data_IF_705848275388
#
_entry.id   IF_705848275388
#
_cell.length_a   1.000
_cell.length_b   1.000
_cell.length_c   1.000
_cell.angle_alpha   90.00
_cell.angle_beta   90.00
_cell.angle_gamma   90.00
#
_symmetry.space_group_name_H-M   'P 1'
#
loop_
_entity.id
_entity.type
_entity.pdbx_description
1 polymer ?
#
# COMPACT_ATOMS: atom_id res chain seq x y z
N UNK A 1 30.74 41.45 -13.10
CA UNK A 1 30.01 41.43 -12.06
C UNK A 1 29.52 39.61 -12.27
N UNK A 2 30.23 38.65 -11.00
CA UNK A 2 29.69 37.70 -11.67
C UNK A 2 28.38 36.69 -11.06
N UNK A 3 27.43 35.95 -12.33
CA UNK A 3 26.16 35.79 -12.26
C UNK A 3 26.14 34.87 -11.51
N UNK A 4 25.23 35.25 -10.05
CA UNK A 4 24.30 34.13 -9.41
C UNK A 4 23.71 33.38 -10.41
N UNK A 5 24.66 32.47 -10.39
CA UNK A 5 23.58 31.43 -10.58
C UNK A 5 22.71 30.61 -9.26
N UNK A 6 21.18 30.42 -9.36
CA UNK A 6 20.98 30.19 -8.03
C UNK A 6 21.27 28.30 -7.99
N UNK A 7 21.90 28.11 -7.27
CA UNK A 7 22.15 26.83 -6.69
C UNK A 7 21.05 25.67 -6.76
N UNK A 8 20.08 26.30 -6.12
CA UNK A 8 18.99 25.04 -6.29
C UNK A 8 18.02 25.49 -7.36
N UNK A 9 17.68 26.45 -8.36
CA UNK A 9 17.51 26.29 -9.60
C UNK A 9 18.62 25.43 -10.30
N UNK A 10 19.68 25.63 -10.48
CA UNK A 10 20.57 24.56 -10.96
C UNK A 10 20.07 23.00 -10.91
N UNK A 11 20.23 22.98 -9.45
CA UNK A 11 19.80 21.35 -9.02
C UNK A 11 18.60 21.12 -9.55
N UNK A 12 17.70 21.97 -9.48
CA UNK A 12 16.12 21.72 -10.33
C UNK A 12 16.44 21.51 -11.74
N UNK A 13 16.96 22.03 -12.33
CA UNK A 13 17.11 21.64 -14.06
C UNK A 13 17.87 20.40 -13.85
N UNK A 14 19.02 20.19 -13.43
CA UNK A 14 19.90 18.94 -13.56
C UNK A 14 18.86 17.56 -13.22
N UNK A 15 18.45 18.00 -12.31
CA UNK A 15 16.91 16.77 -11.55
C UNK A 15 16.21 16.61 -12.50
N UNK A 16 15.65 17.39 -13.00
CA UNK A 16 14.54 17.59 -14.78
C UNK A 16 14.94 17.07 -15.52
N UNK A 17 16.56 17.11 -16.32
CA UNK A 17 17.27 16.45 -17.15
C UNK A 17 17.07 15.24 -16.91
N UNK A 18 17.82 14.60 -15.85
CA UNK A 18 17.17 13.24 -15.06
C UNK A 18 16.43 12.67 -14.94
N UNK A 19 15.44 13.10 -14.45
CA UNK A 19 14.19 12.39 -14.24
C UNK A 19 13.25 12.29 -16.28
N UNK A 20 14.30 12.85 -17.05
CA UNK A 20 14.19 12.63 -18.71
C UNK A 20 14.03 11.73 -19.03
N UNK A 21 15.97 11.31 -18.85
CA UNK A 21 16.88 9.97 -19.00
C UNK A 21 16.05 8.86 -18.57
N UNK A 22 15.50 8.99 -16.60
CA UNK A 22 14.73 7.75 -16.41
C UNK A 22 13.40 7.60 -16.82
N UNK A 23 12.56 8.46 -17.53
CA UNK A 23 11.44 8.13 -18.21
C UNK A 23 11.93 7.35 -19.45
N UNK A 24 13.07 7.74 -20.10
CA UNK A 24 13.42 7.44 -21.34
C UNK A 24 14.02 6.08 -21.45
N UNK A 25 15.01 6.04 -20.42
CA UNK A 25 16.18 4.68 -20.79
C UNK A 25 15.97 3.88 -19.29
N UNK A 26 15.11 4.16 -18.08
CA UNK A 26 15.48 3.60 -16.59
C UNK A 26 16.34 4.42 -15.96
N UNK A 27 16.67 4.39 -14.44
CA UNK A 27 17.72 5.00 -14.22
C UNK A 27 19.02 4.69 -14.29
N UNK A 28 19.81 3.88 -14.77
CA UNK A 28 21.03 3.51 -15.42
C UNK A 28 21.56 4.24 -15.92
N UNK A 29 20.81 5.03 -17.42
CA UNK A 29 21.17 6.21 -18.14
C UNK A 29 21.39 7.19 -17.58
N UNK A 30 20.88 7.06 -16.02
CA UNK A 30 21.80 8.86 -15.15
C UNK A 30 23.13 8.59 -15.12
N UNK A 31 23.92 9.45 -15.78
CA UNK A 31 25.30 9.67 -15.53
C UNK A 31 25.75 11.35 -15.62
N UNK A 32 26.74 11.38 -14.73
CA UNK A 32 27.12 12.43 -15.17
C UNK A 32 27.75 13.64 -16.90
N UNK A 33 27.84 12.97 -17.66
CA UNK A 33 27.92 12.43 -18.97
C UNK A 33 26.71 13.36 -19.28
N UNK A 34 25.55 12.11 -19.14
CA UNK A 34 24.55 11.98 -19.76
C UNK A 34 23.51 13.32 -19.10
N UNK A 35 23.89 13.66 -18.37
CA UNK A 35 23.06 14.22 -17.66
C UNK A 35 23.99 16.13 -18.06
N UNK A 36 24.97 16.13 -18.13
CA UNK A 36 26.15 17.33 -19.06
C UNK A 36 25.39 17.50 -20.32
N UNK A 37 25.55 16.78 -21.00
CA UNK A 37 24.70 16.26 -22.17
C UNK A 37 23.27 16.71 -22.67
N UNK A 38 22.81 16.05 -21.74
CA UNK A 38 21.10 17.00 -22.01
C UNK A 38 20.70 18.17 -21.35
N UNK A 39 21.64 18.75 -20.38
CA UNK A 39 21.55 20.44 -20.43
C UNK A 39 22.43 21.30 -21.62
N UNK A 40 23.18 20.86 -22.29
CA UNK A 40 24.53 21.68 -22.96
C UNK A 40 25.31 22.11 -22.16
N UNK A 41 25.71 21.37 -21.22
CA UNK A 41 26.65 22.49 -20.09
C UNK A 41 27.85 21.18 -20.36
N UNK A 42 29.27 22.31 -19.60
CA UNK A 42 30.30 21.44 -19.53
C UNK A 42 30.18 20.41 -18.95
N UNK A 43 31.28 19.17 -19.40
CA UNK A 43 31.32 17.90 -18.69
C UNK A 43 32.09 18.11 -17.31
N UNK A 44 31.01 17.28 -16.56
CA UNK A 44 31.11 17.14 -14.79
C UNK A 44 30.38 18.05 -14.08
N UNK A 45 29.77 19.70 -14.48
CA UNK A 45 29.46 20.82 -14.01
C UNK A 45 28.06 19.89 -12.96
N UNK A 46 27.54 19.05 -13.08
CA UNK A 46 26.32 18.28 -12.40
C UNK A 46 27.60 17.56 -11.04
N UNK A 47 28.47 17.81 -11.07
CA UNK A 47 29.47 17.37 -9.78
C UNK A 47 29.71 18.29 -8.92
N UNK A 48 29.49 19.59 -9.43
CA UNK A 48 29.65 20.59 -8.17
C UNK A 48 27.94 20.58 -7.53
N UNK A 49 27.04 20.06 -8.24
CA UNK A 49 25.80 20.07 -7.14
C UNK A 49 25.73 18.90 -6.74
N UNK A 50 26.03 17.70 -6.63
CA UNK A 50 25.80 16.28 -6.12
C UNK A 50 26.69 15.40 -5.85
N UNK A 51 26.82 14.92 -4.88
CA UNK A 51 27.76 13.85 -4.67
C UNK A 51 27.41 12.42 -5.10
N UNK A 52 27.42 12.62 -6.52
CA UNK A 52 27.03 11.58 -7.45
C UNK A 52 26.03 11.31 -8.01
N UNK A 53 25.94 10.02 -8.76
CA UNK A 53 24.68 9.48 -9.41
C UNK A 53 23.30 9.44 -8.57
N UNK A 54 23.92 9.01 -7.27
CA UNK A 54 22.90 8.33 -6.63
C UNK A 54 21.79 9.73 -5.97
N UNK A 55 22.76 10.91 -5.58
CA UNK A 55 22.21 12.11 -5.38
C UNK A 55 21.35 12.59 -6.45
N UNK A 56 21.81 12.70 -7.54
CA UNK A 56 21.20 13.54 -8.54
C UNK A 56 19.90 12.52 -8.70
N UNK A 57 19.62 10.93 -9.16
CA UNK A 57 18.58 9.84 -8.86
C UNK A 57 17.57 10.21 -8.14
N UNK A 58 18.15 10.38 -6.45
CA UNK A 58 17.08 10.58 -5.68
C UNK A 58 16.37 11.72 -5.59
N UNK A 59 17.39 12.79 -5.98
CA UNK A 59 16.49 14.43 -6.12
C UNK A 59 15.69 14.77 -7.70
N UNK A 60 15.81 13.86 -8.51
CA UNK A 60 14.67 13.76 -9.72
C UNK A 60 13.62 12.74 -9.43
N UNK A 61 14.04 11.55 -8.61
CA UNK A 61 12.84 10.98 -7.79
C UNK A 61 11.63 12.00 -7.48
N UNK A 62 12.09 12.39 -6.50
CA UNK A 62 11.67 13.25 -5.03
C UNK A 62 11.05 14.64 -5.78
N UNK A 63 11.94 15.16 -6.73
CA UNK A 63 10.74 16.46 -7.46
C UNK A 63 9.69 16.06 -8.88
N UNK A 64 9.96 15.05 -9.22
CA UNK A 64 8.65 14.69 -9.82
C UNK A 64 7.68 14.20 -8.85
N UNK A 65 7.76 13.14 -7.77
CA UNK A 65 7.11 13.15 -7.06
C UNK A 65 6.01 14.45 -6.16
N UNK A 66 6.96 15.29 -5.59
CA UNK A 66 6.69 16.84 -5.67
C UNK A 66 5.40 17.87 -6.24
N UNK A 67 6.08 17.23 -7.85
CA UNK A 67 5.08 17.75 -9.22
C UNK A 67 3.87 16.67 -8.89
N UNK A 68 3.88 15.39 -9.18
CA UNK A 68 2.80 14.74 -8.66
C UNK A 68 2.04 15.49 -7.99
N UNK A 69 2.47 15.82 -6.69
CA UNK A 69 1.82 16.19 -5.44
C UNK A 69 1.31 17.29 -5.80
N UNK A 70 1.48 18.37 -6.56
CA UNK A 70 0.98 19.69 -6.40
C UNK A 70 0.56 19.90 -7.71
N UNK A 71 0.70 18.79 -8.46
CA UNK A 71 -0.51 18.45 -9.93
C UNK A 71 -1.89 18.26 -9.33
N UNK A 72 -1.70 17.16 -8.55
CA UNK A 72 -2.80 16.72 -7.55
C UNK A 72 -3.60 17.27 -6.76
N UNK A 73 -3.04 18.53 -5.97
CA UNK A 73 -3.55 19.85 -5.14
C UNK A 73 -3.84 20.32 -5.79
N UNK A 74 -3.45 20.98 -6.90
CA UNK A 74 -4.18 21.75 -8.25
C UNK A 74 -5.69 21.50 -8.90
N UNK A 75 -5.22 19.73 -9.59
CA UNK A 75 -6.90 19.30 -10.10
C UNK A 75 -8.17 18.65 -8.78
N UNK A 76 -7.33 18.30 -7.67
CA UNK A 76 -8.10 18.30 -6.49
C UNK A 76 -9.07 19.52 -5.88
N UNK A 77 -8.68 20.87 -6.31
CA UNK A 77 -9.18 22.15 -5.77
C UNK A 77 -10.66 22.37 -6.08
N UNK A 78 -11.87 22.62 -4.90
CA UNK A 78 -13.08 22.12 -5.16
C UNK A 78 -13.76 21.22 -5.80
N UNK A 79 -13.37 19.77 -5.49
CA UNK A 79 -13.39 18.40 -5.03
C UNK A 79 -13.29 17.88 -4.07
N UNK A 80 -14.27 16.61 -3.69
CA UNK A 80 -14.34 16.25 -2.15
C UNK A 80 -14.72 14.46 -2.06
N UNK A 81 -14.09 14.05 -1.17
CA UNK A 81 -15.02 12.88 -1.35
C UNK A 81 -14.34 11.47 -2.42
N UNK A 82 -15.75 11.12 -2.89
CA UNK A 82 -14.97 9.86 -4.00
C UNK A 82 -14.66 10.37 -5.26
N UNK A 83 -15.18 11.50 -5.92
CA UNK A 83 -14.77 12.84 -7.01
C UNK A 83 -13.11 13.11 -6.80
N UNK A 84 -12.70 13.76 -5.64
CA UNK A 84 -11.52 13.81 -5.33
C UNK A 84 -10.67 12.28 -4.94
N UNK A 85 -11.37 11.18 -4.71
CA UNK A 85 -10.41 10.04 -4.70
C UNK A 85 -10.30 9.63 -6.19
N UNK A 86 -11.51 9.72 -6.98
CA UNK A 86 -11.07 9.13 -8.35
C UNK A 86 -9.96 10.20 -8.40
N UNK A 87 -10.11 11.82 -9.21
CA UNK A 87 -8.77 12.36 -9.86
C UNK A 87 -7.63 12.22 -9.03
N UNK A 88 -7.43 11.48 -7.91
CA UNK A 88 -6.10 11.53 -7.26
C UNK A 88 -5.46 9.97 -7.68
N UNK A 89 -6.41 9.19 -8.21
CA UNK A 89 -6.30 7.85 -8.36
C UNK A 89 -5.88 7.93 -9.95
N UNK A 90 -6.07 8.70 -10.75
CA UNK A 90 -5.95 8.86 -12.44
C UNK A 90 -4.47 9.32 -12.05
N UNK A 91 -4.48 10.60 -11.73
CA UNK A 91 -3.38 11.40 -11.64
C UNK A 91 -2.17 10.56 -10.72
N UNK A 92 -2.04 9.77 -10.09
CA UNK A 92 -1.00 8.70 -9.38
C UNK A 92 -0.82 7.67 -10.62
N UNK A 93 -1.84 6.84 -11.39
CA UNK A 93 -1.69 5.75 -12.03
C UNK A 93 -1.23 6.55 -13.81
N UNK A 94 -1.53 7.65 -13.60
CA UNK A 94 -1.20 8.46 -15.43
C UNK A 94 0.75 8.43 -14.66
N UNK A 95 0.99 8.80 -14.04
CA UNK A 95 2.52 9.22 -13.53
C UNK A 95 3.05 8.31 -12.93
N UNK A 96 3.10 6.98 -11.95
CA UNK A 96 3.63 5.85 -11.68
C UNK A 96 4.09 4.94 -12.11
N UNK A 97 3.71 4.55 -13.60
CA UNK A 97 4.28 3.63 -14.36
C UNK A 97 5.91 3.09 -14.13
N UNK A 98 6.29 2.10 -15.38
CA UNK A 98 6.88 0.82 -14.97
C UNK A 98 8.78 2.10 -14.92
N UNK A 99 8.94 3.62 -15.59
CA UNK A 99 9.86 3.68 -15.08
C UNK A 99 10.03 4.19 -13.09
N UNK A 100 8.83 4.37 -13.33
CA UNK A 100 8.89 5.06 -11.07
C UNK A 100 9.71 4.10 -10.74
N UNK A 101 8.82 2.62 -11.01
CA UNK A 101 8.95 0.93 -10.09
C UNK A 101 10.14 1.01 -10.25
N UNK A 102 11.00 1.18 -11.19
CA UNK A 102 12.47 1.02 -11.17
C UNK A 102 13.42 2.05 -10.16
N UNK A 103 13.10 2.89 -10.67
CA UNK A 103 14.01 4.08 -9.81
C UNK A 103 13.47 3.79 -8.41
N UNK A 104 12.24 3.70 -8.01
CA UNK A 104 12.09 3.20 -6.31
C UNK A 104 12.47 2.05 -6.21
N UNK A 105 13.23 0.90 -6.68
CA UNK A 105 13.34 -0.48 -6.55
C UNK A 105 15.67 -0.14 -6.79
N UNK A 106 15.47 0.74 -7.34
CA UNK A 106 17.24 1.57 -7.19
C UNK A 106 17.99 1.57 -6.37
N UNK A 107 17.18 2.05 -5.24
CA UNK A 107 18.29 2.01 -3.62
C UNK A 107 17.53 2.42 -2.74
N UNK A 108 18.27 2.66 -0.91
CA UNK A 108 17.39 3.36 -0.45
C UNK A 108 16.89 4.55 -0.22
N UNK A 109 17.53 5.57 -0.72
CA UNK A 109 17.29 6.96 -1.03
C UNK A 109 15.92 6.66 -1.83
N UNK A 110 15.88 6.41 -2.89
CA UNK A 110 14.43 6.53 -3.45
C UNK A 110 13.32 5.79 -2.78
N UNK A 111 14.24 4.67 -2.28
CA UNK A 111 12.33 4.37 -1.34
C UNK A 111 12.30 5.01 -0.23
N UNK A 112 13.16 5.80 0.30
CA UNK A 112 13.29 6.39 1.77
C UNK A 112 12.01 7.81 0.90
N UNK A 113 12.57 8.11 -0.42
CA UNK A 113 11.70 9.18 -0.92
C UNK A 113 10.00 8.55 -1.47
N UNK A 114 10.12 7.52 -1.80
CA UNK A 114 8.42 6.76 -1.48
C UNK A 114 7.90 6.46 -0.54
N UNK A 115 8.36 6.35 0.75
CA UNK A 115 7.90 6.16 1.50
C UNK A 115 7.48 6.63 2.62
N UNK A 116 8.49 8.30 2.26
CA UNK A 116 7.85 9.71 2.58
C UNK A 116 6.31 10.24 2.09
N UNK A 117 6.15 10.02 0.57
CA UNK A 117 5.44 10.69 0.29
C UNK A 117 4.50 9.83 0.15
N UNK A 118 4.01 8.41 0.01
CA UNK A 118 3.20 7.22 0.46
C UNK A 118 2.51 7.77 1.92
N UNK A 119 3.50 8.57 2.93
CA UNK A 119 3.00 8.58 4.07
C UNK A 119 2.09 9.75 3.69
N UNK A 120 2.16 11.32 3.29
CA UNK A 120 1.76 12.28 3.14
C UNK A 120 0.16 11.77 2.19
N UNK A 121 0.29 10.89 1.17
CA UNK A 121 -0.71 10.16 0.40
C UNK A 121 -2.14 10.05 1.26
N UNK A 122 -1.49 8.55 2.18
CA UNK A 122 -2.05 7.97 3.32
C UNK A 122 -3.35 9.42 4.10
N UNK A 123 -2.55 10.16 4.72
CA UNK A 123 -2.81 11.28 5.44
C UNK A 123 -4.20 12.02 4.58
N UNK A 124 -3.99 12.40 3.53
CA UNK A 124 -5.24 12.66 2.40
C UNK A 124 -6.23 12.55 1.93
N UNK A 125 -5.50 10.19 1.84
CA UNK A 125 -6.86 10.04 1.11
C UNK A 125 -8.23 9.18 2.34
N UNK A 126 -7.02 9.71 3.78
CA UNK A 126 -7.80 9.20 4.93
C UNK A 126 -9.01 10.24 5.16
N UNK A 127 -8.69 11.80 5.05
CA UNK A 127 -9.29 12.89 4.99
C UNK A 127 -10.73 12.79 3.77
N UNK A 128 -10.38 12.60 2.48
CA UNK A 128 -11.07 12.20 1.51
C UNK A 128 -12.12 11.50 1.45
N UNK A 129 -12.12 10.18 1.91
CA UNK A 129 -12.71 9.22 2.44
C UNK A 129 -13.79 8.93 3.81
N UNK A 130 -13.21 10.41 5.03
CA UNK A 130 -13.65 10.53 5.94
C UNK A 130 -14.54 12.01 5.47
N UNK A 131 -14.56 12.68 4.57
CA UNK A 131 -15.17 13.91 3.86
C UNK A 131 -16.30 12.84 3.39
N UNK A 132 -16.28 12.11 2.25
CA UNK A 132 -17.20 10.82 1.54
C UNK A 132 -17.69 10.44 2.23
N UNK A 133 -17.73 9.51 3.45
CA UNK A 133 -18.96 9.20 4.58
C UNK A 133 -20.00 10.41 5.03
N UNK A 134 -19.20 11.69 5.67
CA UNK A 134 -19.74 12.59 6.46
C UNK A 134 -21.14 13.31 5.08
N UNK A 135 -20.74 13.36 3.69
CA UNK A 135 -21.67 13.45 2.59
C UNK A 135 -22.31 12.31 2.53
N UNK A 136 -22.50 11.31 3.03
CA UNK A 136 -22.81 10.05 2.61
C UNK A 136 -22.60 9.73 1.15
N UNK A 137 -21.32 9.71 0.94
CA UNK A 137 -21.03 8.94 -0.96
C UNK A 137 -20.27 7.87 -0.58
N UNK A 138 -19.80 7.74 0.73
CA UNK A 138 -18.80 6.68 1.09
C UNK A 138 -19.79 5.95 2.01
N UNK A 139 -20.27 4.43 1.80
CA UNK A 139 -21.11 3.69 2.68
C UNK A 139 -20.68 2.21 3.09
N UNK A 140 -19.29 2.10 2.28
CA UNK A 140 -18.59 0.92 2.55
C UNK A 140 -18.43 0.64 4.21
N UNK A 141 -19.30 -0.61 4.58
CA UNK A 141 -18.87 -1.02 6.09
C UNK A 141 -17.11 -0.87 6.60
N UNK A 142 -16.32 -0.97 5.75
CA UNK A 142 -14.84 -1.40 6.17
C UNK A 142 -14.44 -0.22 6.53
N UNK A 143 -13.88 0.09 7.47
CA UNK A 143 -13.02 1.45 8.38
C UNK A 143 -12.18 2.12 6.94
N UNK A 144 -12.65 3.33 7.47
CA UNK A 144 -11.30 4.38 6.79
C UNK A 144 -10.11 3.73 6.48
N UNK A 145 -9.51 3.64 7.31
CA UNK A 145 -7.90 3.44 7.43
C UNK A 145 -7.97 2.04 6.44
N UNK A 146 -8.72 0.93 6.47
CA UNK A 146 -8.98 -0.14 5.80
C UNK A 146 -8.80 0.04 4.16
N UNK A 147 -9.79 1.14 3.97
CA UNK A 147 -9.81 1.63 2.53
C UNK A 147 -8.77 2.43 2.25
N UNK A 148 -8.25 3.03 2.97
CA UNK A 148 -6.73 3.97 2.82
C UNK A 148 -5.81 2.62 2.23
N UNK A 149 -6.14 1.66 3.14
CA UNK A 149 -4.23 0.56 2.81
C UNK A 149 -4.89 -0.21 1.58
N UNK A 150 -6.20 -0.37 1.44
CA UNK A 150 -6.42 -0.95 -0.12
C UNK A 150 -6.33 -0.49 -1.36
N UNK A 151 -6.71 1.29 -1.46
CA UNK A 151 -6.37 1.76 -2.15
C UNK A 151 -4.66 2.09 -2.40
N UNK A 152 -4.12 2.58 -1.52
CA UNK A 152 -2.42 2.29 -1.59
C UNK A 152 -2.09 1.15 -2.10
N UNK A 153 -2.68 0.11 -1.73
CA UNK A 153 -2.00 -1.20 -2.15
C UNK A 153 -2.55 -1.85 -3.77
N UNK A 154 -3.75 -1.15 -4.14
CA UNK A 154 -3.99 -1.08 -5.89
C UNK A 154 -3.25 0.14 -6.46
N UNK A 155 -2.73 0.96 -5.83
CA UNK A 155 -2.00 2.41 -6.76
C UNK A 155 -0.49 1.55 -6.73
N UNK A 156 0.17 0.75 -5.46
CA UNK A 156 1.07 0.48 -5.86
C UNK A 156 1.20 -1.10 -6.71
N UNK A 157 0.05 -1.67 -6.63
CA UNK A 157 0.02 -3.48 -6.94
C UNK A 157 0.53 -3.42 -8.76
N UNK A 158 -0.46 -2.29 -9.16
CA UNK A 158 -0.31 -1.61 -10.34
C UNK A 158 1.39 -1.63 -10.88
N UNK A 159 1.84 -0.71 -9.93
CA UNK A 159 3.39 -0.97 -10.31
C UNK A 159 4.08 -2.04 -10.52
N UNK A 160 3.78 -3.16 -10.34
CA UNK A 160 4.44 -4.26 -10.39
C UNK A 160 4.21 -5.64 -11.34
N UNK A 161 2.97 -4.89 -12.47
CA UNK A 161 2.35 -6.09 -13.20
C UNK A 161 3.10 -5.36 -14.54
N UNK A 162 3.64 -4.33 -14.54
CA UNK A 162 4.11 -3.32 -15.70
C UNK A 162 5.61 -3.47 -16.39
N UNK A 163 5.87 -4.95 -16.21
CA UNK A 163 7.20 -5.25 -16.88
C UNK A 163 6.75 -6.30 -17.80
N UNK A 164 7.14 -5.87 -19.42
CA UNK A 164 7.27 -6.32 -20.27
C UNK A 164 8.95 -7.04 -20.15
N UNK A 165 8.76 -8.51 -19.97
CA UNK A 165 10.01 -9.85 -18.96
C UNK A 165 11.30 -9.16 -19.88
N UNK A 166 12.51 -8.80 -19.19
CA UNK A 166 13.99 -8.70 -19.89
C UNK A 166 14.06 -10.33 -19.63
N UNK A 167 13.98 -10.90 -20.37
CA UNK A 167 14.70 -11.96 -20.62
C UNK A 167 16.19 -12.14 -20.81
N UNK A 168 16.67 -12.65 -19.70
CA UNK A 168 18.33 -12.48 -19.67
C UNK A 168 18.60 -12.97 -20.59
N UNK A 169 20.06 -12.54 -21.19
CA UNK A 169 20.72 -12.64 -22.66
C UNK A 169 21.58 -14.19 -22.44
N UNK A 170 20.92 -15.36 -22.49
CA UNK A 170 21.88 -16.26 -22.28
C UNK A 170 22.16 -17.34 -23.69
N UNK A 171 23.50 -17.04 -24.68
CA UNK A 171 23.40 -17.62 -25.86
C UNK A 171 23.80 -18.63 -25.83
N UNK A 172 22.81 -18.99 -27.21
CA UNK A 172 23.61 -20.02 -28.14
C UNK A 172 22.63 -20.55 -29.07
N UNK A 173 22.46 -20.95 -30.43
CA UNK A 173 21.99 -20.76 -31.45
C UNK A 173 21.33 -22.30 -31.40
N UNK A 174 20.47 -22.63 -32.39
CA UNK A 174 19.56 -24.64 -32.38
C UNK A 174 18.39 -24.23 -33.50
N UNK A 175 18.77 -24.14 -34.67
CA UNK A 175 17.56 -24.31 -35.65
C UNK A 175 15.73 -24.69 -35.26
N UNK A 176 14.97 -23.66 -35.94
CA UNK A 176 14.35 -24.27 -36.75
C UNK A 176 12.78 -24.35 -36.83
N UNK A 177 11.48 -23.66 -36.97
CA UNK A 177 10.20 -24.26 -37.06
C UNK A 177 9.24 -22.97 -37.43
N UNK A 178 9.16 -22.52 -38.29
CA UNK A 178 7.66 -22.22 -39.49
C UNK A 178 7.26 -21.12 -37.86
N UNK A 179 6.86 -19.78 -39.02
CA UNK A 179 5.93 -18.51 -38.34
C UNK A 179 4.76 -19.03 -37.98
N UNK A 180 3.57 -18.82 -37.25
CA UNK A 180 2.12 -17.64 -36.95
C UNK A 180 2.12 -16.25 -36.40
N UNK A 181 2.17 -15.79 -37.09
CA UNK A 181 1.76 -14.43 -36.88
C UNK A 181 0.54 -14.45 -35.62
N UNK A 182 0.89 -13.82 -34.27
CA UNK A 182 -0.05 -13.46 -33.78
C UNK A 182 -1.03 -12.77 -34.28
N UNK A 183 -2.37 -12.66 -33.79
CA UNK A 183 -3.39 -11.74 -34.47
C UNK A 183 -3.30 -10.65 -33.62
N UNK A 184 -4.24 -9.44 -33.60
CA UNK A 184 -4.59 -8.06 -33.00
C UNK A 184 -4.84 -8.96 -31.62
N UNK A 185 -4.22 -8.14 -30.11
CA UNK A 185 -4.31 -8.36 -28.69
C UNK A 185 -5.71 -8.15 -28.54
N UNK A 186 -6.70 -8.99 -27.53
CA UNK A 186 -7.95 -8.49 -27.01
C UNK A 186 -7.27 -7.72 -26.02
N UNK A 187 -7.47 -6.63 -25.28
CA UNK A 187 -7.08 -5.63 -24.66
C UNK A 187 -7.74 -5.70 -23.47
N UNK A 188 -6.42 -6.20 -22.59
CA UNK A 188 -6.86 -7.04 -21.15
C UNK A 188 -6.92 -5.24 -20.48
N UNK A 189 -8.15 -5.14 -19.69
CA UNK A 189 -8.46 -3.91 -18.74
C UNK A 189 -7.02 -3.07 -18.02
N UNK A 190 -7.28 -1.91 -17.95
CA UNK A 190 -6.16 -0.85 -18.14
C UNK A 190 -5.80 -0.94 -16.16
N UNK A 191 -5.30 -0.49 -15.52
CA UNK A 191 -5.03 -0.29 -14.46
C UNK A 191 -5.74 1.01 -13.89
N UNK A 192 -6.42 1.63 -14.74
CA UNK A 192 -7.49 2.76 -14.11
C UNK A 192 -8.89 1.94 -14.24
N UNK A 193 -9.23 0.94 -14.40
CA UNK A 193 -10.06 0.43 -14.16
C UNK A 193 -10.27 -0.47 -13.43
N UNK A 194 -9.67 -0.98 -12.92
CA UNK A 194 -9.53 -1.69 -11.51
C UNK A 194 -9.66 -0.80 -10.29
N UNK A 195 -9.30 0.63 -10.13
CA UNK A 195 -9.38 1.63 -9.16
C UNK A 195 -10.65 2.43 -9.60
N UNK A 196 -11.19 2.62 -10.53
CA UNK A 196 -12.60 2.92 -10.93
C UNK A 196 -13.30 1.92 -10.01
N UNK A 197 -13.68 0.44 -10.82
CA UNK A 197 -13.91 -0.43 -9.94
C UNK A 197 -14.17 -0.53 -8.19
N UNK A 198 -13.14 -0.12 -7.66
CA UNK A 198 -12.88 -0.04 -6.12
C UNK A 198 -13.42 1.14 -5.68
N UNK A 199 -13.54 2.07 -6.65
CA UNK A 199 -13.90 3.37 -6.08
C UNK A 199 -15.62 3.30 -6.45
N UNK A 200 -16.43 2.70 -7.55
CA UNK A 200 -17.50 2.69 -7.80
C UNK A 200 -18.15 1.94 -6.64
N UNK A 201 -17.61 0.95 -5.83
CA UNK A 201 -18.12 0.32 -4.56
C UNK A 201 -17.95 0.73 -3.14
N UNK A 202 -17.63 2.18 -3.02
CA UNK A 202 -17.38 2.45 -2.25
C UNK A 202 -19.17 3.32 -1.89
N UNK A 203 -19.44 3.50 -2.93
CA UNK A 203 -21.17 3.89 -3.11
C UNK A 203 -21.79 2.85 -2.93
N UNK A 204 -22.91 2.98 -2.21
CA UNK A 204 -24.04 1.87 -2.46
C UNK A 204 -24.72 1.85 -4.40
N UNK A 205 -24.36 0.70 -5.18
CA UNK A 205 -24.30 0.69 -5.91
C UNK A 205 -26.01 1.81 -6.95
N UNK A 206 -25.87 3.13 -6.77
CA UNK A 206 -27.17 3.16 -8.05
C UNK A 206 -26.83 4.51 -8.22
N UNK A 207 -25.62 5.09 -9.30
CA UNK A 207 -25.39 5.54 -10.06
C UNK A 207 -26.14 5.85 -11.43
N UNK A 208 -27.45 5.57 -11.18
CA UNK A 208 -28.22 5.92 -12.30
C UNK A 208 -28.24 7.45 -12.97
N UNK A 209 -27.86 7.14 -14.07
CA UNK A 209 -27.50 8.62 -14.37
C UNK A 209 -29.12 8.77 -14.79
N UNK A 210 -29.61 10.07 -14.09
CA UNK A 210 -31.11 10.90 -14.30
C UNK A 210 -30.84 12.20 -14.81
N UNK A 211 -31.12 12.10 -16.06
CA UNK A 211 -30.73 12.83 -17.07
C UNK A 211 -31.81 14.02 -16.55
N UNK A 212 -31.32 15.45 -16.96
CA UNK A 212 -31.84 16.91 -16.68
C UNK A 212 -32.74 17.19 -17.10
N UNK A 213 -33.84 17.48 -16.61
CA UNK A 213 -34.99 18.48 -17.03
C UNK A 213 -35.59 19.32 -16.32
N UNK A 214 -35.81 20.19 -16.85
CA UNK A 214 -36.29 21.57 -15.36
C UNK A 214 -37.48 21.74 -15.02
N UNK A 215 -37.31 22.55 -13.71
CA UNK A 215 -38.47 23.37 -13.50
C UNK A 215 -39.27 22.89 -12.26
N UNK A 216 -39.53 24.13 -11.33
CA UNK A 216 -40.68 23.85 -9.70
C UNK A 216 -40.18 23.61 -8.27
N UNK A 217 -40.47 25.21 -8.09
CA UNK A 217 -40.34 25.76 -6.82
C UNK A 217 -41.10 25.15 -5.49
N UNK A 218 -40.83 25.00 -4.17
CA UNK A 218 -42.06 24.41 -3.29
C UNK A 218 -42.96 24.79 -2.82
N UNK A 219 -44.05 23.94 -2.37
CA UNK A 219 -43.82 24.53 -0.73
C UNK A 219 -43.92 23.19 0.58
N UNK A 220 -43.66 23.64 1.46
CA UNK A 220 -43.93 23.75 2.82
C UNK A 220 -45.07 22.56 3.57
N UNK A 221 -43.94 22.06 4.62
CA UNK A 221 -44.32 21.44 5.65
C UNK A 221 -46.03 20.85 6.30
N UNK A 222 -45.93 19.65 6.65
CA UNK A 222 -47.80 19.11 7.12
C UNK A 222 -47.76 17.67 7.60
N UNK A 223 -47.07 17.68 9.02
CA UNK A 223 -47.89 16.99 10.47
C UNK A 223 -48.31 15.69 10.04
N UNK A 224 -48.08 14.93 10.96
CA UNK A 224 -49.09 13.68 12.00
C UNK A 224 -49.43 12.36 10.99
N UNK A 225 -49.11 11.27 11.49
CA UNK A 225 -49.94 10.25 12.08
C UNK A 225 -50.62 10.55 13.28
N UNK A 226 -52.30 9.32 13.04
CA UNK A 226 -51.57 8.43 14.35
C UNK A 226 -53.02 7.02 13.76
N UNK A 227 -52.67 6.30 14.81
CA UNK A 227 -53.39 4.82 15.06
C UNK A 227 -53.04 3.68 14.48
N UNK A 228 -52.66 2.72 14.50
CA UNK A 228 -53.88 1.57 15.70
C UNK A 228 -55.09 1.23 15.37
N UNK A 229 -55.39 0.22 15.46
CA UNK A 229 -55.16 -1.45 15.82
C UNK A 229 -56.10 -2.09 15.06
N UNK A 230 -56.03 -3.57 15.58
CA UNK A 230 -55.41 -4.83 14.84
C UNK A 230 -55.74 -6.11 14.76
N UNK A 231 -55.35 -7.22 14.68
CA UNK A 231 -55.40 -8.92 15.08
C UNK A 231 -56.18 -9.34 13.38
N UNK A 232 -55.92 -10.57 12.96
CA UNK A 232 -55.14 -11.94 13.41
C UNK A 232 -55.69 -12.79 12.64
N UNK A 233 -54.45 -13.58 12.65
CA UNK A 233 -54.86 -15.49 12.38
C UNK A 233 -55.56 -15.69 11.26
N UNK A 234 -54.58 -17.26 10.37
CA UNK A 234 -54.92 -17.89 10.04
C UNK A 234 -54.64 -17.79 8.48
N UNK A 235 -54.62 -18.78 7.33
CA UNK A 235 -53.67 -20.44 7.66
C UNK A 235 -54.11 -21.21 6.73
N UNK A 236 -52.65 -21.99 6.61
CA UNK A 236 -52.40 -22.99 5.08
C UNK A 236 -52.63 -23.15 3.85
N UNK A 237 -51.99 -23.41 3.32
CA UNK A 237 -51.46 -23.78 2.04
C UNK A 237 -52.64 -23.55 0.71
N UNK A 238 -51.90 -23.26 -0.36
CA UNK A 238 -51.83 -23.88 -1.34
C UNK A 238 -50.96 -23.74 -2.22
N UNK A 239 -50.30 -25.04 -2.88
CA UNK A 239 -49.03 -24.57 -3.57
C UNK A 239 -48.88 -24.48 -5.21
N UNK A 240 -48.31 -23.84 -5.49
CA UNK A 240 -48.10 -22.99 -6.87
C UNK A 240 -46.14 -23.03 -7.09
N UNK A 241 -45.93 -23.74 -8.64
CA UNK A 241 -44.87 -23.51 -9.26
C UNK A 241 -43.98 -22.69 -9.67
N UNK A 242 -43.11 -22.34 -9.46
CA UNK A 242 -41.69 -21.63 -10.17
C UNK A 242 -40.28 -21.89 -9.94
N UNK A 243 -39.32 -22.84 -10.76
CA UNK A 243 -39.15 -21.89 -11.80
C UNK A 243 -37.91 -20.70 -10.84
N UNK A 244 -36.71 -20.60 -11.70
CA UNK A 244 -35.85 -19.09 -11.66
C UNK A 244 -35.74 -19.19 -9.88
N UNK A 245 -34.38 -19.43 -9.29
CA UNK A 245 -33.61 -18.80 -7.96
C UNK A 245 -32.54 -18.76 -9.04
N UNK A 246 -32.08 -17.03 -8.95
CA UNK A 246 -30.80 -16.07 -9.17
C UNK A 246 -30.73 -15.13 -8.44
N UNK A 247 -31.05 -15.34 -7.29
CA UNK A 247 -30.88 -14.44 -5.97
C UNK A 247 -29.36 -14.31 -6.14
N UNK A 248 -28.49 -13.11 -6.33
CA UNK A 248 -28.71 -12.16 -5.53
C UNK A 248 -28.46 -11.52 -4.21
N UNK A 249 -27.15 -12.33 -3.98
CA UNK A 249 -26.59 -11.99 -2.80
C UNK A 249 -25.94 -10.91 -2.75
N UNK A 250 -26.26 -9.39 -1.93
CA UNK A 250 -25.88 -8.52 -1.24
C UNK A 250 -24.31 -8.59 -0.84
N UNK A 251 -23.34 -8.36 -1.19
CA UNK A 251 -22.19 -8.02 -1.00
C UNK A 251 -21.07 -6.85 -0.66
N UNK A 252 -21.73 -5.89 -1.44
CA UNK A 252 -21.41 -4.40 -1.83
C UNK A 252 -20.10 -4.10 -0.25
N UNK A 253 -18.91 -4.83 -0.48
CA UNK A 253 -17.84 -3.88 0.61
C UNK A 253 -16.41 -4.79 0.41
N UNK A 254 -16.81 -6.47 0.68
CA UNK A 254 -16.61 -7.61 0.75
C UNK A 254 -15.71 -7.60 -0.86
N UNK A 255 -16.69 -7.76 -1.65
CA UNK A 255 -16.67 -7.60 -3.34
C UNK A 255 -15.69 -6.79 -3.66
N UNK A 256 -15.35 -5.82 -3.32
CA UNK A 256 -14.12 -5.00 -4.05
C UNK A 256 -12.65 -5.41 -3.44
N UNK A 257 -12.35 -6.02 -2.23
CA UNK A 257 -11.21 -6.78 -2.12
C UNK A 257 -10.94 -7.89 -2.41
N UNK A 258 -11.91 -8.87 -2.67
CA UNK A 258 -11.99 -9.97 -3.13
C UNK A 258 -11.76 -10.08 -4.81
N UNK A 259 -12.63 -9.08 -5.79
CA UNK A 259 -12.72 -8.98 -6.97
C UNK A 259 -11.16 -8.58 -7.35
N UNK A 260 -9.74 -7.28 -6.29
CA UNK A 260 -8.97 -7.17 -7.21
C UNK A 260 -8.07 -8.42 -7.21
N UNK A 261 -8.04 -9.50 -6.41
CA UNK A 261 -7.21 -10.65 -6.36
C UNK A 261 -7.48 -11.49 -7.62
N UNK A 262 -9.09 -11.60 -7.71
CA UNK A 262 -9.86 -12.89 -8.76
C UNK A 262 -9.56 -11.99 -10.19
N UNK A 263 -9.26 -10.65 -9.90
CA UNK A 263 -9.31 -10.24 -11.37
C UNK A 263 -7.72 -10.09 -11.95
N UNK A 264 -6.99 -9.88 -10.74
CA UNK A 264 -5.23 -10.01 -11.04
C UNK A 264 -4.93 -11.55 -11.18
N UNK A 265 -5.40 -12.24 -10.72
CA UNK A 265 -5.25 -13.65 -11.18
C UNK A 265 -6.21 -14.09 -12.30
N UNK A 266 -7.23 -13.59 -13.26
CA UNK A 266 -7.65 -13.95 -14.31
C UNK A 266 -7.09 -13.19 -15.39
N UNK A 267 -6.35 -12.11 -14.76
CA UNK A 267 -5.83 -11.23 -15.89
C UNK A 267 -4.02 -11.68 -16.43
N UNK A 268 -3.44 -12.11 -14.92
CA UNK A 268 -1.63 -12.35 -15.08
C UNK A 268 -1.70 -13.45 -16.20
N UNK A 269 -3.18 -14.24 -15.91
CA UNK A 269 -3.12 -15.71 -16.42
C UNK A 269 -3.36 -15.73 -18.04
N UNK A 270 -4.34 -14.73 -18.46
CA UNK A 270 -4.71 -14.06 -19.94
C UNK A 270 -3.53 -14.14 -20.37
N UNK A 271 -2.58 -12.50 -20.00
CA UNK A 271 -1.60 -11.78 -20.32
C UNK A 271 -0.44 -13.03 -20.53
N UNK A 272 -0.10 -13.89 -19.33
CA UNK A 272 1.29 -14.55 -19.06
C UNK A 272 0.27 -15.87 -19.35
N UNK A 273 0.18 -16.29 -20.57
CA UNK A 273 -0.27 -17.60 -20.11
C UNK A 273 1.39 -18.97 -19.57
N UNK A 274 0.55 -19.55 -18.08
CA UNK A 274 1.66 -19.91 -17.62
C UNK A 274 2.15 -19.51 -16.23
N UNK A 275 1.71 -18.23 -16.07
CA UNK A 275 1.41 -17.98 -14.69
C UNK A 275 0.92 -18.70 -13.34
N UNK A 276 1.06 -19.41 -12.79
CA UNK A 276 0.92 -20.05 -11.46
C UNK A 276 -0.06 -19.31 -10.75
N UNK A 277 -1.08 -19.45 -11.02
CA UNK A 277 -2.23 -18.50 -10.55
C UNK A 277 -2.55 -19.06 -8.52
N UNK A 278 -2.30 -19.93 -8.35
CA UNK A 278 -2.52 -20.61 -6.95
C UNK A 278 -1.03 -19.55 -6.12
N UNK A 279 0.17 -19.89 -7.08
CA UNK A 279 1.09 -19.36 -5.99
C UNK A 279 1.08 -17.89 -6.12
N UNK A 280 0.46 -16.74 -6.65
CA UNK A 280 0.11 -15.55 -7.10
C UNK A 280 -1.09 -15.34 -6.13
N UNK A 281 -2.06 -16.29 -5.70
CA UNK A 281 -3.52 -15.67 -4.87
C UNK A 281 -2.46 -16.07 -3.30
N UNK A 282 -2.00 -17.07 -2.74
CA UNK A 282 -1.12 -17.24 -1.60
C UNK A 282 -0.38 -15.33 -1.31
N UNK A 283 0.30 -15.24 -2.35
CA UNK A 283 1.40 -13.79 -2.50
C UNK A 283 0.41 -12.81 -2.05
N UNK A 284 -0.35 -12.58 -3.11
CA UNK A 284 -1.34 -11.36 -2.94
C UNK A 284 -2.12 -11.11 -1.68
N UNK A 285 -3.19 -12.25 -1.52
CA UNK A 285 -4.08 -12.32 -0.29
C UNK A 285 -3.04 -12.61 0.92
N UNK A 286 -1.77 -12.56 1.39
CA UNK A 286 -1.17 -12.76 2.69
C UNK A 286 -1.04 -11.09 2.73
N UNK A 287 -0.05 -10.87 1.31
CA UNK A 287 0.60 -9.18 1.23
C UNK A 287 -0.95 -8.32 1.95
N UNK A 288 -2.03 -8.57 1.32
CA UNK A 288 -3.37 -7.17 1.86
C UNK A 288 -3.25 -8.02 3.22
N UNK A 289 -4.00 -9.09 3.49
CA UNK A 289 -4.61 -9.40 4.80
C UNK A 289 -3.61 -8.75 6.27
N UNK A 290 -2.16 -8.87 6.18
CA UNK A 290 -1.20 -8.78 6.53
C UNK A 290 -1.03 -7.35 6.70
N UNK A 291 -1.27 -6.29 5.48
CA UNK A 291 -1.48 -5.16 5.63
C UNK A 291 -2.19 -4.94 6.27
N UNK A 292 -3.55 -5.15 6.22
CA UNK A 292 -4.55 -4.51 6.92
C UNK A 292 -4.91 -4.75 8.14
N UNK A 293 -4.44 -5.90 9.03
CA UNK A 293 -4.43 -6.31 10.19
C UNK A 293 -3.22 -5.55 10.95
N UNK A 294 -1.78 -5.44 10.34
CA UNK A 294 -0.95 -4.22 10.71
C UNK A 294 -1.90 -3.02 10.83
N UNK A 295 -2.39 -2.30 9.85
CA UNK A 295 -2.69 -1.01 10.23
C UNK A 295 -3.93 -0.86 11.16
N UNK A 296 -4.83 -1.62 10.92
CA UNK A 296 -6.36 -1.89 12.62
C UNK A 296 -5.66 -1.85 13.74
N UNK A 297 -4.33 -2.39 14.07
CA UNK A 297 -3.81 -2.68 15.26
C UNK A 297 -2.60 -1.42 15.57
N UNK A 298 -2.34 -0.86 14.33
CA UNK A 298 -1.40 0.20 14.66
C UNK A 298 -2.67 1.61 14.95
N UNK A 299 -3.64 2.14 14.42
CA UNK A 299 -4.73 2.80 14.15
C UNK A 299 -5.43 2.57 15.85
N UNK A 300 -5.78 1.93 16.34
CA UNK A 300 -6.32 0.92 17.00
C UNK A 300 -5.99 1.56 18.39
N UNK A 301 -5.01 0.37 18.63
CA UNK A 301 -4.36 0.26 19.62
C UNK A 301 -2.74 0.80 20.20
N UNK A 302 -1.72 0.80 18.92
CA UNK A 302 -0.62 1.22 19.35
C UNK A 302 -0.63 2.52 19.21
N UNK A 303 -0.85 3.52 17.88
CA UNK A 303 -0.78 4.94 18.32
C UNK A 303 -1.65 5.46 19.17
N UNK A 304 -2.79 5.14 19.96
CA UNK A 304 -3.77 5.79 20.63
C UNK A 304 -2.29 5.25 22.39
N UNK A 305 -1.93 4.29 22.04
CA UNK A 305 -1.03 4.10 23.30
C UNK A 305 0.66 4.50 22.99
N UNK A 306 0.18 5.52 22.05
CA UNK A 306 1.10 6.29 21.84
C UNK A 306 2.79 5.98 21.44
N UNK A 307 3.03 4.69 20.48
CA UNK A 307 3.76 4.45 19.95
C UNK A 307 3.73 3.80 18.09
N UNK A 308 3.74 3.15 17.54
CA UNK A 308 4.32 2.62 16.80
C UNK A 308 4.19 1.39 16.37
N UNK A 309 3.25 0.30 15.57
CA UNK A 309 3.63 -1.00 15.27
C UNK A 309 4.99 -1.40 15.54
N UNK A 310 6.23 -1.12 14.78
CA UNK A 310 7.52 -1.34 15.07
C UNK A 310 8.14 -0.98 16.42
N UNK A 311 7.76 -0.16 16.94
CA UNK A 311 8.42 0.19 18.59
C UNK A 311 7.61 -0.83 19.62
N UNK A 312 6.08 -1.21 19.40
CA UNK A 312 5.31 -2.49 19.97
C UNK A 312 6.09 -3.69 19.98
N UNK A 313 6.47 -3.92 18.61
CA UNK A 313 6.80 -5.12 18.21
C UNK A 313 8.48 -5.41 18.94
N UNK A 314 9.70 -4.15 19.27
CA UNK A 314 10.44 -4.31 19.39
C UNK A 314 10.18 -4.17 21.50
N UNK A 315 9.22 -3.70 21.82
CA UNK A 315 8.93 -3.71 23.70
C UNK A 315 8.44 -5.57 24.05
N UNK A 316 7.64 -5.29 23.13
CA UNK A 316 6.76 -7.20 23.41
C UNK A 316 8.10 -8.06 22.95
N UNK A 317 8.81 -8.26 21.71
CA UNK A 317 10.37 -9.25 21.64
C UNK A 317 10.96 -8.93 22.94
N UNK A 318 11.26 -7.91 23.67
CA UNK A 318 11.98 -7.59 24.91
C UNK A 318 11.66 -8.27 26.36
N UNK A 319 9.86 -8.22 26.02
CA UNK A 319 9.72 -9.02 26.96
C UNK A 319 9.32 -10.15 27.04
N UNK A 320 9.08 -10.71 25.84
CA UNK A 320 8.92 -12.66 25.76
C UNK A 320 9.71 -13.03 25.94
N UNK A 321 11.09 -12.20 24.90
CA UNK A 321 12.56 -12.90 25.26
C UNK A 321 13.24 -12.61 26.21
N UNK A 322 12.74 -11.56 26.87
CA UNK A 322 13.86 -10.98 27.98
C UNK A 322 14.54 -10.24 27.42
N UNK A 323 15.87 -9.32 28.19
CA UNK A 323 16.40 -8.74 27.23
C UNK A 323 17.52 -9.42 26.41
N UNK A 324 17.91 -8.69 25.03
CA UNK A 324 18.39 -9.20 23.80
C UNK A 324 19.59 -8.10 23.95
N UNK A 325 20.20 -8.69 23.17
CA UNK A 325 21.26 -8.06 22.17
C UNK A 325 20.87 -7.42 20.69
N UNK A 326 21.16 -5.85 20.53
CA UNK A 326 20.07 -4.89 19.91
C UNK A 326 20.29 -5.65 18.19
N UNK A 327 21.30 -6.56 17.55
CA UNK A 327 21.24 -7.33 16.69
C UNK A 327 20.37 -8.43 16.81
N UNK A 328 20.30 -9.07 17.47
CA UNK A 328 19.41 -10.54 17.80
C UNK A 328 18.07 -10.25 18.23
N UNK A 329 17.96 -8.71 18.87
CA UNK A 329 16.38 -8.18 19.04
C UNK A 329 15.92 -8.00 17.69
N UNK A 330 16.80 -7.40 16.58
CA UNK A 330 16.52 -7.22 15.37
C UNK A 330 16.24 -8.25 14.49
N UNK A 331 16.63 -9.57 14.35
CA UNK A 331 16.39 -10.67 13.97
C UNK A 331 14.79 -11.21 14.27
N UNK A 332 14.54 -11.05 15.92
CA UNK A 332 13.51 -11.73 16.49
C UNK A 332 12.71 -11.08 16.08
N UNK A 333 12.73 -9.47 15.96
CA UNK A 333 11.48 -8.48 15.18
C UNK A 333 11.42 -8.27 14.16
N UNK A 334 11.98 -9.61 13.25
CA UNK A 334 12.18 -9.27 11.85
C UNK A 334 12.49 -7.38 11.41
N UNK A 335 13.38 -7.04 12.16
CA UNK A 335 13.53 -5.11 11.28
C UNK A 335 14.84 -5.06 10.92
N UNK A 336 15.45 -4.22 10.64
CA UNK A 336 16.95 -4.05 10.36
C UNK A 336 17.41 -3.51 11.68
N UNK A 337 18.90 -3.62 11.79
CA UNK A 337 19.98 -3.09 12.82
C UNK A 337 19.62 -2.08 13.28
N UNK A 338 19.50 -1.44 11.93
CA UNK A 338 19.39 0.30 11.85
C UNK A 338 17.83 0.77 12.31
N UNK A 339 16.67 -0.18 11.82
CA UNK A 339 15.37 0.30 12.78
C UNK A 339 15.63 0.19 13.97
N UNK A 340 16.01 -1.31 14.43
CA UNK A 340 15.90 -1.65 16.21
C UNK A 340 16.95 -0.70 17.09
N UNK A 341 18.51 0.07 16.37
CA UNK A 341 18.96 1.13 16.92
C UNK A 341 18.22 2.67 17.40
N UNK A 342 17.65 2.58 15.66
CA UNK A 342 16.36 3.86 16.00
C UNK A 342 15.65 3.78 16.93
N UNK A 343 14.83 2.98 16.91
CA UNK A 343 14.01 2.55 18.23
C UNK A 343 14.20 2.24 19.64
N UNK A 344 15.37 1.70 19.49
CA UNK A 344 16.58 1.69 21.28
C UNK A 344 16.46 3.20 21.65
N UNK A 345 16.78 3.96 20.33
CA UNK A 345 17.64 5.58 20.63
C UNK A 345 15.91 6.19 21.35
N UNK A 346 14.84 5.98 20.77
CA UNK A 346 13.58 7.02 21.02
C UNK A 346 13.40 6.19 22.23
N UNK A 347 13.49 5.28 22.46
CA UNK A 347 12.35 4.37 23.55
C UNK A 347 12.99 4.45 24.76
N UNK A 348 14.97 4.62 24.68
CA UNK A 348 15.52 4.96 25.85
C UNK A 348 15.13 6.53 26.39
N UNK A 349 15.04 6.93 25.52
CA UNK A 349 15.15 8.51 25.79
C UNK A 349 13.20 8.99 26.37
N UNK A 350 12.66 7.99 26.09
CA UNK A 350 11.29 7.46 26.65
C UNK A 350 11.43 7.00 28.03
N UNK A 351 11.91 6.23 28.62
CA UNK A 351 12.35 5.67 29.51
C UNK A 351 12.28 4.16 29.63
N UNK A 352 11.36 3.81 28.58
CA UNK A 352 10.77 2.40 28.46
C UNK A 352 12.07 1.25 28.32
N UNK A 353 12.65 1.79 27.74
CA UNK A 353 14.05 0.82 27.41
C UNK A 353 15.12 0.98 27.82
N UNK A 354 15.86 0.41 28.87
CA UNK A 354 17.46 0.46 29.22
C UNK A 354 18.49 -0.20 27.88
N UNK A 355 19.16 0.52 28.15
CA UNK A 355 20.60 0.21 26.84
C UNK A 355 21.51 0.12 27.64
N UNK A 356 22.44 -1.17 27.82
CA UNK A 356 23.74 -1.60 28.49
C UNK A 356 24.53 -1.37 27.61
N UNK A 357 26.14 -1.33 27.76
CA UNK A 357 27.23 -2.08 26.76
C UNK A 357 27.45 -3.77 26.95
N UNK A 358 27.06 -4.68 26.33
CA UNK A 358 27.25 -6.00 26.31
C UNK A 358 28.54 -6.65 27.03
N UNK A 359 28.63 -7.52 27.72
CA UNK A 359 29.34 -7.96 28.55
C UNK A 359 30.46 -9.09 27.77
N UNK A 360 31.59 -8.62 26.91
CA UNK A 360 32.12 -8.71 25.91
C UNK A 360 32.46 -8.20 25.03
N UNK A 361 31.95 -7.29 23.85
CA UNK A 361 32.23 -6.37 22.97
C UNK A 361 31.49 -5.00 23.86
N UNK A 362 32.35 -3.67 23.92
CA UNK A 362 31.62 -2.72 24.77
C UNK A 362 31.07 -1.63 23.43
N UNK A 363 31.01 -2.69 21.89
CA UNK A 363 30.65 -2.35 20.48
C UNK A 363 29.25 -2.54 20.50
N UNK A 364 28.60 -3.98 20.96
CA UNK A 364 27.55 -4.07 21.11
C UNK A 364 26.63 -3.63 22.04
N UNK A 365 25.27 -3.48 21.70
CA UNK A 365 23.95 -2.89 22.93
C UNK A 365 23.44 -3.82 23.20
N UNK A 366 23.04 -4.13 24.69
CA UNK A 366 22.32 -5.01 25.44
C UNK A 366 21.31 -4.28 25.56
N UNK A 367 19.53 -4.41 25.00
CA UNK A 367 18.43 -3.89 24.88
C UNK A 367 17.75 -4.64 26.28
N UNK A 368 17.02 -4.20 27.22
CA UNK A 368 15.97 -4.50 28.04
C UNK A 368 15.03 -3.53 28.46
N UNK A 369 13.63 -4.31 28.82
CA UNK A 369 12.78 -3.10 29.13
C UNK A 369 12.88 -2.50 30.60
N UNK A 370 12.44 -1.25 30.85
CA UNK A 370 12.50 -0.80 32.61
C UNK A 370 11.06 -1.22 33.08
N UNK A 371 10.73 -0.98 34.02
CA UNK A 371 9.92 -1.58 34.95
C UNK A 371 8.29 -0.41 34.17
N UNK A 372 8.42 0.84 33.63
CA UNK A 372 7.86 1.86 33.68
C UNK A 372 7.21 1.01 32.27
N UNK A 373 8.33 1.14 31.47
CA UNK A 373 8.46 0.45 29.77
C UNK A 373 7.28 -0.98 29.99
N UNK A 374 7.30 -2.01 31.31
CA UNK A 374 6.93 -2.97 30.77
C UNK A 374 5.15 -2.88 31.23
N UNK A 375 5.55 -1.94 32.62
CA UNK A 375 3.50 -1.93 32.70
C UNK A 375 2.89 -1.32 31.94
N UNK A 376 3.54 -0.56 31.24
CA UNK A 376 3.20 0.43 29.61
C UNK A 376 2.73 -0.87 28.52
N UNK A 377 3.51 -1.54 28.54
CA UNK A 377 3.19 -2.10 27.14
C UNK A 377 1.93 -3.32 27.90
N UNK A 378 2.12 -3.78 29.38
CA UNK A 378 0.98 -4.84 29.92
C UNK A 378 -0.41 -3.93 29.67
N UNK A 379 -0.31 -2.71 30.07
CA UNK A 379 -2.13 -1.84 29.55
C UNK A 379 -2.14 -1.85 28.41
N UNK A 380 -1.20 -1.93 27.22
CA UNK A 380 -1.74 -1.73 25.46
C UNK A 380 -2.01 -3.28 25.16
N UNK A 381 -1.08 -4.35 25.57
CA UNK A 381 -1.24 -5.78 25.17
C UNK A 381 -2.61 -6.04 25.26
N UNK A 382 -3.36 -5.56 26.66
CA UNK A 382 -4.49 -6.39 27.02
C UNK A 382 -5.41 -5.63 25.65
N UNK A 383 -5.67 -4.44 25.27
CA UNK A 383 -6.30 -4.26 23.98
C UNK A 383 -5.96 -4.77 22.62
N UNK A 384 -4.35 -4.79 22.73
CA UNK A 384 -3.95 -5.61 21.29
C UNK A 384 -4.74 -6.65 21.34
N UNK A 385 -4.44 -7.68 21.99
CA UNK A 385 -4.85 -9.29 22.23
C UNK A 385 -6.21 -9.29 21.93
N UNK A 386 -7.37 -8.87 22.99
CA UNK A 386 -9.09 -8.01 22.07
C UNK A 386 -8.99 -8.46 20.68
N UNK A 387 -7.89 -7.26 20.27
CA UNK A 387 -8.34 -6.73 18.61
C UNK A 387 -7.97 -8.02 17.72
N UNK A 388 -6.73 -8.61 18.18
CA UNK A 388 -6.19 -9.77 17.59
C UNK A 388 -7.03 -11.04 17.43
N UNK A 389 -7.88 -10.68 18.50
CA UNK A 389 -9.36 -12.00 19.09
C UNK A 389 -9.79 -11.76 18.15
N UNK A 390 -10.71 -10.51 18.09
CA UNK A 390 -12.07 -10.10 17.25
C UNK A 390 -11.14 -10.70 15.76
N UNK A 391 -9.51 -9.94 15.05
CA UNK A 391 -9.67 -10.69 13.70
C UNK A 391 -9.98 -12.21 13.70
N UNK A 392 -9.19 -13.26 15.01
CA UNK A 392 -9.38 -14.18 14.74
C UNK A 392 -10.95 -15.27 14.43
N UNK A 393 -11.47 -14.05 15.22
CA UNK A 393 -12.98 -14.54 15.42
C UNK A 393 -13.91 -14.11 13.87
N UNK A 394 -13.61 -13.81 13.22
CA UNK A 394 -13.76 -13.82 11.48
C UNK A 394 -13.66 -15.29 11.27
N UNK A 395 -12.76 -16.02 11.60
CA UNK A 395 -12.55 -17.95 11.24
C UNK A 395 -13.26 -18.23 12.13
N UNK A 396 -13.77 -19.70 11.91
CA UNK A 396 -14.01 -20.82 12.48
C UNK A 396 -12.86 -21.09 13.26
N UNK A 397 -12.70 -22.32 14.10
CA UNK A 397 -11.73 -22.33 15.06
C UNK A 397 -10.79 -23.22 14.57
N UNK A 398 -11.75 -24.09 13.66
CA UNK A 398 -11.05 -25.07 12.93
C UNK A 398 -10.06 -24.47 11.66
N UNK A 399 -10.83 -23.40 11.04
CA UNK A 399 -9.84 -22.64 9.90
C UNK A 399 -8.69 -22.07 10.14
N UNK A 400 -9.31 -21.69 11.63
CA UNK A 400 -7.67 -20.50 12.62
C UNK A 400 -6.94 -21.71 12.26
N UNK A 401 -7.06 -22.92 12.93
CA UNK A 401 -6.32 -23.98 13.52
C UNK A 401 -5.33 -24.53 12.05
N UNK A 402 -5.85 -24.34 11.40
CA UNK A 402 -5.63 -24.96 9.75
C UNK A 402 -4.96 -23.51 9.21
N UNK A 403 -5.01 -22.16 9.38
CA UNK A 403 -4.32 -21.25 9.00
C UNK A 403 -2.80 -21.27 9.26
N UNK A 404 -3.13 -21.26 11.07
CA UNK A 404 -1.82 -21.03 11.82
C UNK A 404 -1.34 -22.01 11.56
N UNK A 405 -1.42 -23.24 11.71
CA UNK A 405 -0.86 -24.82 10.86
C UNK A 405 -0.14 -23.90 9.40
N UNK A 406 -0.83 -24.15 9.02
CA UNK A 406 -0.08 -23.64 7.35
C UNK A 406 0.94 -22.71 7.46
N UNK A 407 0.40 -21.36 7.58
CA UNK A 407 1.61 -20.43 8.11
C UNK A 407 2.84 -20.46 8.61
N UNK A 408 2.94 -21.79 10.05
CA UNK A 408 3.95 -21.79 10.68
C UNK A 408 4.56 -23.26 10.05
N UNK A 409 4.37 -24.13 8.76
CA UNK A 409 4.43 -24.93 8.12
C UNK A 409 5.28 -23.87 6.92
N UNK A 410 4.65 -22.74 6.48
CA UNK A 410 5.62 -22.59 4.86
C UNK A 410 6.33 -21.63 6.09
N UNK A 411 6.67 -20.77 7.15
CA UNK A 411 7.49 -19.88 7.68
C UNK A 411 9.10 -20.93 7.89
N UNK A 412 8.40 -22.12 8.51
CA UNK A 412 9.33 -23.15 8.63
C UNK A 412 10.34 -23.91 7.55
N UNK A 413 9.41 -23.82 6.25
CA UNK A 413 10.30 -24.38 5.34
C UNK A 413 11.08 -22.74 4.70
N UNK A 414 10.31 -21.64 4.42
CA UNK A 414 11.08 -20.69 4.06
C UNK A 414 12.41 -20.61 4.63
N UNK A 415 12.71 -20.48 6.44
CA UNK A 415 13.75 -20.75 6.80
C UNK A 415 14.59 -21.75 6.39
N UNK A 416 14.48 -23.14 5.27
CA UNK A 416 15.26 -23.90 5.34
C UNK A 416 15.58 -23.52 3.94
N UNK A 417 14.71 -22.98 3.07
CA UNK A 417 15.51 -22.61 1.66
C UNK A 417 16.61 -21.79 1.77
N UNK A 418 17.88 -21.84 0.87
CA UNK A 418 19.03 -21.30 0.69
C UNK A 418 18.79 -20.05 -0.69
N UNK A 419 17.75 -20.32 -1.41
CA UNK A 419 17.33 -18.85 -2.33
C UNK A 419 16.67 -17.72 -1.59
N UNK A 420 16.07 -18.26 0.02
CA UNK A 420 15.14 -17.18 0.56
C UNK A 420 16.30 -15.75 0.90
N UNK A 421 16.34 -14.97 0.01
CA UNK A 421 17.12 -13.41 1.04
C UNK A 421 16.44 -13.21 2.54
N UNK A 422 17.24 -13.22 3.57
CA UNK A 422 17.20 -13.08 5.19
C UNK A 422 17.97 -11.50 4.99
N UNK A 423 17.31 -10.71 5.66
CA UNK A 423 17.62 -9.74 6.39
C UNK A 423 18.60 -10.06 7.60
N UNK A 424 19.92 -10.38 7.26
CA UNK A 424 21.21 -10.41 8.43
C UNK A 424 21.19 -9.20 8.93
#
# INVERSE_FOLDING_TARGET
MPKRVDHEQRRGEIADAAWRLIAERGPDAVTLREVSAALGVAHGAPAHYFAGRAAIVECAFRRALDDLDARVARRAAGLSGVAALHMFCEEVIAHTGTPFARVAASGPGPAAVLAEVTARWRTRLAARIEEGRRAGGIVAPAPDGVLVEQLLALLHGVQALGEPGSGGAGTSPGSGGSGATPGPGGAGAAPGEVVAAFLAGLGGGAARAGTAGPGGDPPAAGARSPGREAVARGGADNSMSSVDDSGNGSGNGADGFLAFTDVALARAGDRLPGTDREAMALVLNLHRIAGSLVYDLESTVHRPAGWSWSAFRLLFTLWVAGGQEAGRAAELCGMSRAAVSSLANTLAAGELVRRTPAAGDRRTVHLSLTDAGTDRLVAAFGTHNRRESEWAALLGADDLAALNTLLVRLARAAHRADWINRRT
#
